data_IF_932301238013
#
_entry.id   IF_932301238013
#
_cell.length_a   1.000
_cell.length_b   1.000
_cell.length_c   1.000
_cell.angle_alpha   90.00
_cell.angle_beta   90.00
_cell.angle_gamma   90.00
#
_symmetry.space_group_name_H-M   'P 1'
#
loop_
_entity.id
_entity.type
_entity.pdbx_description
1 polymer ?
#
# COMPACT_ATOMS: atom_id res chain seq x y z
N UNK A 1 2.40 31.69 22.08
CA UNK A 1 2.61 31.62 20.65
C UNK A 1 3.94 30.30 20.17
N UNK A 2 4.79 30.39 20.46
CA UNK A 2 5.79 29.51 20.11
C UNK A 2 5.06 28.44 20.32
N UNK A 3 5.03 27.86 21.56
CA UNK A 3 4.70 27.03 22.43
C UNK A 3 2.67 26.25 21.92
N UNK A 4 2.43 27.23 21.43
CA UNK A 4 0.72 26.85 20.71
C UNK A 4 1.32 26.29 19.09
N UNK A 5 2.40 26.95 18.22
CA UNK A 5 2.93 25.88 16.98
C UNK A 5 3.24 24.85 17.17
N UNK A 6 3.61 24.71 18.29
CA UNK A 6 4.33 23.08 18.64
C UNK A 6 3.39 22.19 19.01
N UNK A 7 1.76 22.69 19.71
CA UNK A 7 0.79 22.08 20.27
C UNK A 7 0.21 21.72 18.41
N UNK A 8 0.12 22.53 18.13
CA UNK A 8 -0.46 22.32 16.79
C UNK A 8 0.17 21.49 15.78
N UNK A 9 1.71 21.59 15.88
CA UNK A 9 2.26 20.66 15.25
C UNK A 9 2.25 18.87 15.91
N UNK A 10 2.05 18.89 17.03
CA UNK A 10 1.48 17.66 17.89
C UNK A 10 0.39 16.98 17.40
N UNK A 11 -0.51 17.85 17.11
CA UNK A 11 -2.51 18.00 17.02
C UNK A 11 -2.02 16.85 15.87
N UNK A 12 -1.60 17.71 14.58
CA UNK A 12 -1.17 17.57 13.03
C UNK A 12 -0.96 15.93 13.11
N UNK A 13 0.83 15.57 13.80
CA UNK A 13 1.40 14.75 14.13
C UNK A 13 0.10 13.30 14.21
N UNK A 14 -0.31 13.66 15.64
CA UNK A 14 -1.08 12.34 16.10
C UNK A 14 -2.37 12.31 14.92
N UNK A 15 -2.61 13.11 14.35
CA UNK A 15 -3.84 12.84 13.13
C UNK A 15 -3.74 12.46 12.32
N UNK A 16 -2.16 12.46 11.52
CA UNK A 16 -1.20 12.17 10.71
C UNK A 16 -1.12 10.09 11.11
N UNK A 17 -1.12 10.32 12.36
CA UNK A 17 -0.44 8.83 13.03
C UNK A 17 -2.06 7.83 13.15
N UNK A 18 -2.88 8.63 13.05
CA UNK A 18 -4.54 7.88 12.88
C UNK A 18 -4.81 7.61 11.67
N UNK A 19 -4.45 8.09 10.74
CA UNK A 19 -4.28 8.01 8.97
C UNK A 19 -3.33 6.85 8.88
N UNK A 20 -2.60 6.90 9.25
CA UNK A 20 -1.34 5.72 9.52
C UNK A 20 -1.28 4.22 9.59
N UNK A 21 -2.08 4.99 11.33
CA UNK A 21 -2.71 3.33 11.59
C UNK A 21 -3.62 2.73 10.87
N UNK A 22 -4.49 3.52 10.53
CA UNK A 22 -5.87 3.07 9.22
C UNK A 22 -5.28 2.68 8.06
N UNK A 23 -3.87 3.01 7.19
CA UNK A 23 -3.55 2.44 6.27
C UNK A 23 -2.93 1.07 6.89
N UNK A 24 -2.08 0.82 7.68
CA UNK A 24 -1.47 -0.54 8.61
C UNK A 24 -3.15 -1.69 8.76
N UNK A 25 -4.03 -1.08 9.18
CA UNK A 25 -5.11 -1.84 9.41
C UNK A 25 -5.47 -2.90 7.57
N UNK A 26 -5.58 -1.79 6.64
CA UNK A 26 -5.72 -1.66 5.91
C UNK A 26 -4.54 -2.77 5.17
N UNK A 27 -3.70 -2.49 4.79
CA UNK A 27 -2.78 -3.48 4.32
C UNK A 27 -2.78 -4.86 5.16
N UNK A 28 -2.95 -4.80 6.17
CA UNK A 28 -3.02 -6.52 7.20
C UNK A 28 -4.33 -7.05 6.66
N UNK A 29 -5.40 -6.12 6.16
CA UNK A 29 -6.35 -6.84 6.01
C UNK A 29 -6.50 -7.13 4.17
N UNK A 30 -5.68 -6.80 3.16
CA UNK A 30 -5.31 -6.92 2.05
C UNK A 30 -5.19 -8.26 1.96
N UNK A 31 -4.06 -8.62 3.08
CA UNK A 31 -3.41 -10.13 2.97
C UNK A 31 -4.07 -11.05 3.15
N UNK A 32 -4.85 -10.91 3.55
CA UNK A 32 -6.51 -11.91 3.84
C UNK A 32 -7.41 -12.26 2.03
N UNK A 33 -7.47 -11.05 1.82
CA UNK A 33 -8.06 -10.81 0.20
C UNK A 33 -7.20 -11.41 -0.72
N UNK A 34 -5.68 -11.12 -0.87
CA UNK A 34 -4.70 -11.73 -1.52
C UNK A 34 -4.67 -13.04 -1.76
N UNK A 35 -4.96 -14.10 -0.36
CA UNK A 35 -4.95 -15.39 0.03
C UNK A 35 -6.41 -15.73 -0.58
N UNK A 36 -7.53 -15.26 -0.54
CA UNK A 36 -8.75 -15.63 -1.38
C UNK A 36 -8.90 -15.64 -2.70
N UNK A 37 -8.17 -15.12 -3.28
CA UNK A 37 -8.12 -14.24 -4.89
C UNK A 37 -8.86 -13.52 -5.02
N UNK A 38 -9.81 -13.05 -3.72
CA UNK A 38 -10.31 -11.93 -4.18
C UNK A 38 -9.87 -10.43 -4.70
N UNK A 39 -9.96 -10.48 -6.12
CA UNK A 39 -8.86 -9.23 -6.54
C UNK A 39 -9.87 -7.93 -6.44
N UNK A 40 -11.32 -7.81 -6.29
CA UNK A 40 -12.39 -7.03 -6.41
C UNK A 40 -11.83 -5.80 -5.01
N UNK A 41 -12.37 -6.58 -3.89
CA UNK A 41 -11.79 -6.32 -2.61
C UNK A 41 -10.46 -5.87 -2.37
N UNK A 42 -9.41 -6.58 -3.27
CA UNK A 42 -7.75 -6.04 -2.77
C UNK A 42 -8.04 -4.35 -3.82
N UNK A 43 -9.07 -4.19 -4.72
CA UNK A 43 -9.10 -2.71 -5.53
C UNK A 43 -9.69 -1.94 -4.69
N UNK A 44 -10.46 -2.23 -4.09
CA UNK A 44 -11.58 -1.16 -3.23
C UNK A 44 -10.32 -0.65 -1.76
N UNK A 45 -9.95 -1.86 -1.39
CA UNK A 45 -8.60 -1.54 -0.33
C UNK A 45 -7.60 -0.80 -0.94
N UNK A 46 -7.06 -0.50 -2.25
CA UNK A 46 -6.17 0.19 -2.75
C UNK A 46 -6.50 1.82 -3.05
N UNK A 47 -8.00 1.67 -2.95
CA UNK A 47 -8.93 2.98 -3.24
C UNK A 47 -9.00 3.47 -1.65
N UNK A 48 -9.15 2.96 -0.67
CA UNK A 48 -9.44 3.80 0.49
C UNK A 48 -7.64 4.11 0.90
N UNK A 49 -6.93 3.41 0.57
CA UNK A 49 -5.67 3.82 0.83
C UNK A 49 -5.06 4.92 0.36
N UNK A 50 -5.55 5.34 -0.72
CA UNK A 50 -5.35 6.50 -1.87
C UNK A 50 -6.34 7.77 -1.35
N UNK A 51 -7.45 7.61 -0.54
CA UNK A 51 -8.26 8.59 -0.14
C UNK A 51 -7.56 9.10 1.04
N UNK A 52 -6.64 7.88 1.87
CA UNK A 52 -6.42 8.36 3.29
C UNK A 52 -4.78 9.05 2.72
N UNK A 53 -4.03 8.62 1.70
CA UNK A 53 -3.00 9.16 1.46
C UNK A 53 -3.40 10.52 0.67
N UNK A 54 -4.18 11.22 0.18
CA UNK A 54 -4.62 12.49 0.25
C UNK A 54 -4.93 13.35 1.72
N UNK A 55 -5.05 12.53 2.63
CA UNK A 55 -5.52 13.54 3.56
C UNK A 55 -4.28 13.64 4.20
N UNK A 56 -3.21 12.69 4.38
CA UNK A 56 -1.89 12.90 4.71
C UNK A 56 -1.38 13.75 4.29
N UNK A 57 -1.56 13.99 2.62
CA UNK A 57 -0.57 15.20 2.32
C UNK A 57 -1.15 16.50 2.16
N UNK A 58 -1.98 16.66 2.86
CA UNK A 58 -2.90 18.16 3.56
C UNK A 58 -2.53 18.37 4.53
N UNK A 59 -2.19 17.26 5.83
CA UNK A 59 -1.29 17.45 6.99
C UNK A 59 -0.40 17.57 6.90
N UNK A 60 0.63 17.37 5.65
CA UNK A 60 2.32 17.15 6.01
C UNK A 60 2.90 18.97 5.59
N UNK A 61 1.48 19.21 4.69
CA UNK A 61 1.45 20.34 4.09
C UNK A 61 1.49 21.54 4.73
N UNK A 62 0.36 21.25 6.06
CA UNK A 62 0.18 21.96 7.37
C UNK A 62 1.36 21.85 8.61
N UNK A 63 2.30 20.90 8.57
CA UNK A 63 3.27 20.27 9.31
C UNK A 63 4.44 21.69 9.19
N UNK A 64 4.82 21.77 7.55
CA UNK A 64 5.97 22.09 7.21
C UNK A 64 5.64 23.71 7.22
N UNK A 65 4.44 24.38 6.85
CA UNK A 65 3.78 25.65 7.24
C UNK A 65 4.23 26.30 8.27
N UNK A 66 3.64 25.42 9.52
CA UNK A 66 3.90 25.78 11.14
C UNK A 66 5.11 25.62 11.60
N UNK A 67 6.25 24.52 10.90
CA UNK A 67 7.62 24.16 11.04
C UNK A 67 8.26 25.36 10.66
N UNK A 68 7.82 25.79 9.47
CA UNK A 68 8.92 26.99 9.07
C UNK A 68 8.08 28.52 9.90
N UNK A 69 6.90 28.25 10.29
CA UNK A 69 6.32 29.45 10.93
C UNK A 69 7.54 29.72 12.55
N UNK A 70 7.66 27.91 13.16
CA UNK A 70 8.39 27.85 14.47
C UNK A 70 9.89 28.69 13.74
N UNK A 71 10.41 27.97 12.89
CA UNK A 71 11.76 27.99 12.94
C UNK A 71 12.28 29.89 12.51
N UNK A 72 10.92 30.63 11.62
CA UNK A 72 11.45 31.50 11.55
C UNK A 72 11.16 32.66 13.42
N UNK A 73 10.30 32.60 13.98
CA UNK A 73 10.00 32.80 15.33
C UNK A 73 11.31 32.33 16.09
N UNK A 74 11.79 31.04 16.29
CA UNK A 74 12.62 30.80 17.27
C UNK A 74 14.20 31.32 16.46
N UNK A 75 14.02 31.89 15.32
CA UNK A 75 15.08 31.61 14.80
C UNK A 75 15.98 30.51 14.89
N UNK A 76 15.84 29.41 14.73
CA UNK A 76 16.33 27.88 14.72
C UNK A 76 16.18 27.53 12.90
N UNK A 77 17.29 25.99 13.05
CA UNK A 77 16.88 25.63 11.70
C UNK A 77 16.57 23.80 12.12
N UNK A 78 16.82 24.13 13.08
CA UNK A 78 16.05 22.72 14.07
C UNK A 78 15.70 22.41 14.89
N UNK A 79 14.15 21.32 14.86
CA UNK A 79 13.34 21.35 16.04
C UNK A 79 14.23 20.99 17.39
N UNK A 80 15.52 20.43 17.05
CA UNK A 80 16.20 19.56 18.04
C UNK A 80 17.22 21.31 18.80
N UNK A 81 17.52 22.16 18.04
CA UNK A 81 17.81 23.42 19.01
C UNK A 81 16.90 23.63 20.10
N UNK A 82 15.89 23.74 20.12
CA UNK A 82 14.79 24.17 21.36
C UNK A 82 15.26 23.46 22.81
N UNK A 83 15.37 24.19 23.58
CA UNK A 83 15.48 22.94 24.76
C UNK A 83 14.45 22.71 25.08
N UNK A 84 14.41 21.67 26.01
CA UNK A 84 13.23 20.73 26.48
C UNK A 84 13.18 21.01 27.69
N UNK A 85 13.55 21.69 28.32
CA UNK A 85 13.13 22.19 29.50
C UNK A 85 12.50 23.67 29.16
N UNK A 86 12.51 24.71 28.03
CA UNK A 86 12.04 25.56 28.25
C UNK A 86 10.20 25.26 27.13
N UNK A 87 10.41 24.21 26.82
CA UNK A 87 9.26 23.42 25.90
C UNK A 87 9.05 22.37 25.69
N UNK A 88 8.42 21.69 27.07
CA UNK A 88 7.95 19.75 27.68
C UNK A 88 7.42 19.67 26.08
N UNK A 89 7.17 19.84 25.62
CA UNK A 89 5.71 19.82 24.47
C UNK A 89 6.49 18.87 23.23
N UNK A 90 7.72 19.59 22.89
CA UNK A 90 8.93 18.86 22.31
C UNK A 90 9.18 17.47 22.31
N UNK A 91 9.35 17.20 24.06
CA UNK A 91 9.42 15.44 23.91
C UNK A 91 7.94 14.61 23.31
N UNK A 92 7.04 15.38 23.51
CA UNK A 92 5.50 14.86 22.85
C UNK A 92 5.70 14.56 21.32
N UNK A 93 6.27 15.90 20.61
CA UNK A 93 6.10 16.05 19.14
C UNK A 93 7.13 14.64 18.96
N UNK A 94 8.36 14.79 19.56
CA UNK A 94 9.35 13.55 19.13
C UNK A 94 9.23 12.32 19.37
N UNK A 95 8.31 12.22 20.11
CA UNK A 95 8.00 10.65 20.40
C UNK A 95 6.78 10.23 19.19
N UNK A 96 5.81 11.49 19.01
CA UNK A 96 5.22 10.95 18.15
C UNK A 96 5.53 10.58 16.83
N UNK A 97 6.75 11.75 16.60
CA UNK A 97 7.50 11.73 15.16
C UNK A 97 7.83 10.35 14.83
N UNK A 98 8.61 9.33 16.23
CA UNK A 98 9.23 8.17 16.22
C UNK A 98 7.57 6.99 15.79
N UNK A 99 6.75 7.28 16.25
CA UNK A 99 5.52 6.48 16.24
C UNK A 99 5.34 6.29 15.21
N UNK A 100 5.15 7.81 14.42
CA UNK A 100 5.01 7.50 12.86
C UNK A 100 5.97 6.69 12.20
N UNK A 101 7.79 7.24 12.02
CA UNK A 101 8.01 6.38 11.39
C UNK A 101 8.59 5.12 11.48
N UNK A 102 7.91 4.37 13.25
CA UNK A 102 7.54 2.85 13.43
C UNK A 102 6.68 2.31 12.38
N UNK A 103 5.77 2.83 12.31
CA UNK A 103 4.54 2.75 12.10
C UNK A 103 4.60 2.52 10.21
N UNK A 104 5.31 3.65 9.57
CA UNK A 104 5.68 3.47 7.96
C UNK A 104 6.57 2.47 8.18
N UNK A 105 7.74 1.74 8.77
CA UNK A 105 8.33 1.03 8.62
C UNK A 105 7.24 -0.34 8.31
N UNK A 106 6.58 -0.92 9.38
CA UNK A 106 5.65 -1.49 9.79
C UNK A 106 4.97 -1.63 8.26
N UNK A 107 4.16 -0.68 7.66
CA UNK A 107 3.21 -0.56 6.99
C UNK A 107 4.47 -1.23 5.61
N UNK A 108 5.39 -0.26 5.49
CA UNK A 108 6.24 -0.91 4.23
C UNK A 108 6.88 -2.79 4.06
N UNK A 109 7.04 -3.07 4.92
CA UNK A 109 7.39 -4.59 5.33
C UNK A 109 6.22 -5.19 5.25
N UNK A 110 4.65 -5.00 5.25
CA UNK A 110 3.85 -6.01 4.84
C UNK A 110 3.37 -6.01 3.75
N UNK A 111 3.56 -4.12 2.97
CA UNK A 111 3.02 -4.09 1.28
C UNK A 111 4.37 -5.08 0.59
N UNK A 112 5.38 -5.35 0.58
CA UNK A 112 6.50 -5.85 0.56
C UNK A 112 6.18 -7.45 0.52
N UNK A 113 5.64 -7.68 1.71
CA UNK A 113 5.31 -9.28 1.75
C UNK A 113 3.54 -9.33 0.78
N UNK A 114 2.88 -8.67 0.78
CA UNK A 114 1.62 -8.59 -0.01
C UNK A 114 1.70 -8.55 -1.45
N UNK A 115 3.08 -7.50 -2.08
CA UNK A 115 3.40 -7.52 -3.63
C UNK A 115 3.62 -9.02 -3.66
N UNK A 116 5.08 -9.60 -2.94
CA UNK A 116 5.40 -11.19 -3.03
C UNK A 116 4.74 -12.22 -3.03
N UNK A 117 3.50 -11.66 -2.40
CA UNK A 117 2.56 -12.92 -2.75
C UNK A 117 1.29 -12.84 -3.66
N UNK A 118 0.87 -11.62 -4.09
CA UNK A 118 0.28 -11.45 -5.02
C UNK A 118 0.96 -11.90 -6.62
N UNK A 119 2.15 -11.31 -6.44
CA UNK A 119 3.18 -12.04 -7.75
C UNK A 119 3.11 -13.35 -8.10
N UNK A 120 3.33 -14.00 -6.87
CA UNK A 120 3.02 -15.51 -6.93
C UNK A 120 1.69 -16.18 -7.22
N UNK A 121 0.69 -15.37 -6.89
CA UNK A 121 -1.04 -15.79 -7.23
C UNK A 121 -0.65 -15.75 -8.50
N UNK A 122 -0.51 -14.68 -9.03
CA UNK A 122 -0.62 -14.12 -10.14
C UNK A 122 0.10 -15.25 -11.35
N UNK A 123 1.65 -15.66 -11.38
CA UNK A 123 2.26 -16.95 -11.83
C UNK A 123 1.37 -18.40 -11.53
N UNK A 124 1.04 -18.49 -10.97
CA UNK A 124 0.22 -19.47 -10.77
C UNK A 124 -1.19 -19.35 -11.57
N UNK A 125 -1.83 -18.65 -11.81
CA UNK A 125 -2.84 -18.12 -12.82
C UNK A 125 -2.57 -18.32 -13.67
N UNK A 126 -1.31 -17.57 -14.07
CA UNK A 126 -0.74 -17.83 -15.62
C UNK A 126 -0.23 -18.99 -15.77
N UNK A 127 -0.11 -19.89 -15.25
CA UNK A 127 0.51 -21.54 -15.51
C UNK A 127 -0.80 -22.02 -16.08
N UNK A 128 -1.93 -22.36 -14.91
CA UNK A 128 -2.83 -22.94 -15.33
C UNK A 128 -3.93 -22.36 -16.68
N UNK A 129 -4.20 -21.32 -16.75
CA UNK A 129 -4.18 -21.07 -18.12
C UNK A 129 -3.56 -21.12 -19.23
N UNK A 130 -2.37 -20.99 -18.68
CA UNK A 130 -0.90 -22.19 -20.09
C UNK A 130 -1.58 -23.58 -19.90
N UNK A 131 -1.71 -24.25 -18.94
CA UNK A 131 -2.91 -25.46 -18.90
C UNK A 131 -3.55 -25.83 -19.24
N UNK A 132 -4.56 -24.86 -19.63
CA UNK A 132 -5.71 -25.09 -19.84
C UNK A 132 -5.82 -25.01 -21.04
N UNK A 133 -5.03 -24.19 -22.02
CA UNK A 133 -4.97 -23.73 -23.50
C UNK A 133 -4.45 -24.92 -24.09
N UNK A 134 -3.28 -25.33 -23.94
CA UNK A 134 -2.77 -26.84 -24.09
C UNK A 134 -3.98 -27.99 -23.91
N UNK A 135 -4.61 -28.35 -22.77
CA UNK A 135 -5.60 -28.82 -22.60
C UNK A 135 -6.62 -29.00 -23.85
N UNK A 136 -7.18 -28.03 -24.11
CA UNK A 136 -7.95 -27.55 -25.07
C UNK A 136 -7.47 -28.06 -26.69
N UNK A 137 -6.41 -27.70 -26.81
CA UNK A 137 -5.50 -27.77 -27.68
C UNK A 137 -5.40 -29.52 -28.24
N UNK A 138 -5.06 -30.26 -27.08
CA UNK A 138 -5.10 -31.76 -27.56
C UNK A 138 -6.53 -32.22 -27.64
N UNK A 139 -7.70 -31.86 -26.66
CA UNK A 139 -9.15 -32.09 -26.98
C UNK A 139 -9.50 -31.82 -28.14
N UNK A 140 -9.13 -30.69 -28.85
CA UNK A 140 -9.39 -29.88 -30.53
C UNK A 140 -8.42 -31.46 -31.19
N UNK A 141 -7.47 -31.69 -30.91
CA UNK A 141 -6.72 -32.92 -31.83
C UNK A 141 -7.15 -34.14 -31.90
N UNK A 142 -7.64 -34.52 -30.74
CA UNK A 142 -8.21 -35.71 -30.25
C UNK A 142 -10.02 -35.56 -31.16
N UNK A 143 -10.52 -34.71 -31.13
CA UNK A 143 -11.91 -34.65 -31.37
C UNK A 143 -12.41 -34.05 -32.75
N UNK A 144 -11.30 -34.08 -33.31
CA UNK A 144 -11.25 -34.00 -34.91
C UNK A 144 -12.38 -34.57 -35.22
N UNK A 145 -13.87 -34.06 -35.72
CA UNK A 145 -14.43 -34.96 -36.44
C UNK A 145 -13.69 -35.52 -38.06
N UNK A 146 -13.63 -36.67 -38.15
CA UNK A 146 -12.84 -37.13 -39.26
C UNK A 146 -13.64 -37.28 -40.51
N UNK A 147 -13.67 -35.91 -41.37
CA UNK A 147 -14.86 -35.74 -42.49
C UNK A 147 -13.72 -36.98 -43.33
N UNK A 148 -15.19 -37.91 -43.13
CA UNK A 148 -15.01 -38.92 -44.17
C UNK A 148 -15.11 -39.20 -45.06
N UNK A 149 -13.82 -38.72 -45.87
CA UNK A 149 -13.68 -38.71 -47.41
C UNK A 149 -12.04 -39.16 -47.72
N UNK A 150 -12.79 -40.64 -47.00
CA UNK A 150 -11.58 -41.32 -47.08
C UNK A 150 -11.71 -42.43 -48.85
N UNK A 151 -10.78 -41.57 -49.91
CA UNK A 151 -10.64 -42.00 -50.89
C UNK A 151 -10.13 -43.31 -50.99
N UNK A 152 -10.87 -44.09 -51.53
CA UNK A 152 -10.35 -45.56 -51.52
C UNK A 152 -10.11 -45.71 -53.53
N UNK A 153 -9.09 -45.82 -53.48
CA UNK A 153 -8.43 -45.93 -55.12
C UNK A 153 -8.84 -47.64 -55.55
N UNK A 154 -9.75 -47.94 -56.06
CA UNK A 154 -9.88 -49.22 -56.55
C UNK A 154 -8.77 -49.30 -57.86
N UNK A 155 -7.89 -49.96 -58.00
CA UNK A 155 -6.97 -50.11 -59.28
C UNK A 155 -8.03 -51.12 -59.97
N UNK A 156 -8.45 -50.96 -61.36
CA UNK A 156 -8.51 -52.43 -62.07
C UNK A 156 -8.33 -52.28 -63.84
#
# INVERSE_FOLDING_TARGET
>A
MAKELIDSMIYISKEKLGHLNSILKLTKVQKKYIGKEDMLSNDEILDKKDEIIKKIDVLDREFLIKFSELKNKCNIDDINELNVEEYPNLRELKGTIREISSTLMAISILDEENNKVLKKSLEKIKLDLKKLKKGKKAYKGYNKTLDSNIFIDEKK
#
